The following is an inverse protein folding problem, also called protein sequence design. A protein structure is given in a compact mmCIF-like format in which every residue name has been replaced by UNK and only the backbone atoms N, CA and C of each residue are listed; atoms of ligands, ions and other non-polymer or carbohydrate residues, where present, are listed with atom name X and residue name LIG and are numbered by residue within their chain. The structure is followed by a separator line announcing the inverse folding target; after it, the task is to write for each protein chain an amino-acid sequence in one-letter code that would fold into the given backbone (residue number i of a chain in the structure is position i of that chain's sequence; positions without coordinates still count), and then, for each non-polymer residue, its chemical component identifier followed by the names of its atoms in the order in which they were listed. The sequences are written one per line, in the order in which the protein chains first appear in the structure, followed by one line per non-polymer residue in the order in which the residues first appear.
data_IF_133181744765
#
_entry.id   IF_133181744765
#
_cell.length_a   1.000
_cell.length_b   1.000
_cell.length_c   1.000
_cell.angle_alpha   90.00
_cell.angle_beta   90.00
_cell.angle_gamma   90.00
#
_symmetry.space_group_name_H-M   'P 1'
#
loop_
_entity.id
_entity.type
_entity.pdbx_description
1 polymer ?
#
# COMPACT_ATOMS: atom_id res chain seq x y z
N UNK A 1 -4.83 11.96 12.15
CA UNK A 1 -5.82 11.45 11.21
C UNK A 1 -5.62 10.60 10.43
N UNK A 2 -5.90 9.48 9.78
CA UNK A 2 -5.47 8.13 9.16
C UNK A 2 -6.51 8.38 8.12
N UNK A 3 -6.01 8.77 6.79
CA UNK A 3 -6.55 8.52 5.36
C UNK A 3 -6.30 7.01 5.26
N UNK A 4 -7.35 6.43 5.63
CA UNK A 4 -7.22 4.88 5.03
C UNK A 4 -7.69 5.20 3.37
N UNK A 5 -6.97 4.53 2.42
CA UNK A 5 -7.05 4.77 1.01
C UNK A 5 -8.52 3.56 0.97
N UNK A 6 -9.77 4.42 0.17
CA UNK A 6 -11.19 4.28 0.22
C UNK A 6 -11.01 2.32 -0.65
N UNK A 7 -10.01 1.71 -0.06
CA UNK A 7 -10.43 0.44 -0.59
C UNK A 7 -11.35 -0.25 -1.31
N UNK A 8 -12.30 -0.48 0.31
CA UNK A 8 -13.76 -1.16 -0.23
C UNK A 8 -14.36 -0.55 -0.94
N UNK A 9 -14.36 1.00 -1.48
CA UNK A 9 -14.94 1.75 -2.89
C UNK A 9 -14.09 0.85 -3.96
N UNK A 10 -12.41 0.99 -4.10
CA UNK A 10 -12.02 0.46 -5.18
C UNK A 10 -12.20 -0.80 -5.63
N UNK A 11 -12.29 -2.10 -4.44
CA UNK A 11 -12.79 -3.31 -4.35
C UNK A 11 -14.09 -3.70 -5.14
N UNK A 12 -14.93 -3.15 -4.78
CA UNK A 12 -16.49 -2.45 -5.16
C UNK A 12 -16.61 -2.23 -6.47
N UNK A 13 -15.31 -1.31 -7.51
CA UNK A 13 -15.40 -0.90 -8.31
C UNK A 13 -14.85 -1.65 -9.02
N UNK A 14 -14.20 -2.69 -8.82
CA UNK A 14 -13.23 -3.88 -9.63
C UNK A 14 -14.03 -4.99 -9.62
N UNK A 15 -15.02 -4.82 -8.68
CA UNK A 15 -16.35 -5.83 -8.96
C UNK A 15 -17.51 -5.35 -10.60
N UNK A 16 -17.24 -4.34 -10.07
CA UNK A 16 -18.36 -3.67 -11.05
C UNK A 16 -18.01 -3.09 -12.82
N UNK A 17 -16.71 -2.85 -12.52
CA UNK A 17 -16.14 -2.07 -13.74
C UNK A 17 -14.44 -2.45 -14.13
N UNK A 18 -13.91 -2.40 -14.84
CA UNK A 18 -12.48 -3.33 -15.23
C UNK A 18 -11.01 -1.70 -14.67
N UNK A 19 -10.43 -3.18 -14.05
CA UNK A 19 -8.86 -2.22 -13.23
C UNK A 19 -8.74 -1.08 -14.19
N UNK A 20 -8.70 -1.46 -15.54
CA UNK A 20 -8.29 0.16 -16.58
C UNK A 20 -9.38 1.27 -16.62
N UNK A 21 -10.69 1.11 -16.21
CA UNK A 21 -11.34 2.20 -15.82
C UNK A 21 -11.45 2.85 -14.78
N UNK A 22 -10.92 2.56 -13.71
CA UNK A 22 -10.06 2.45 -12.39
C UNK A 22 -9.08 3.65 -12.57
N UNK A 23 -8.23 3.23 -13.41
CA UNK A 23 -7.07 3.76 -13.27
C UNK A 23 -7.52 5.10 -14.42
N UNK A 24 -7.76 4.94 -15.39
CA UNK A 24 -8.24 6.18 -16.50
C UNK A 24 -9.07 7.08 -15.86
N UNK A 25 -9.82 6.57 -14.55
CA UNK A 25 -10.69 7.72 -14.01
C UNK A 25 -10.34 8.14 -13.10
N UNK A 26 -9.00 8.01 -12.39
CA UNK A 26 -8.19 8.89 -11.58
C UNK A 26 -7.08 9.55 -12.31
N UNK A 27 -6.58 9.04 -12.85
CA UNK A 27 -5.54 9.97 -13.85
C UNK A 27 -6.39 11.29 -14.40
N UNK A 28 -7.50 11.23 -14.59
CA UNK A 28 -8.29 12.10 -15.17
C UNK A 28 -8.53 13.55 -14.06
N UNK A 29 -8.08 13.20 -12.92
CA UNK A 29 -8.09 14.22 -11.75
C UNK A 29 -7.11 14.48 -11.22
N UNK A 30 -5.62 14.39 -12.10
CA UNK A 30 -4.63 14.49 -11.81
C UNK A 30 -4.00 15.67 -12.59
N UNK A 31 -3.27 17.24 -11.58
CA UNK A 31 -3.13 18.19 -12.80
C UNK A 31 -2.36 17.25 -13.70
N UNK A 32 -1.95 18.37 -14.61
CA UNK A 32 -1.09 17.76 -16.08
C UNK A 32 0.30 17.39 -15.41
N UNK A 33 1.11 17.85 -15.40
CA UNK A 33 2.19 17.85 -14.56
C UNK A 33 2.41 16.32 -13.74
N UNK A 34 2.03 16.32 -12.66
CA UNK A 34 1.35 14.84 -12.10
C UNK A 34 0.69 13.69 -13.31
N UNK A 35 0.16 14.36 -13.98
CA UNK A 35 -0.26 13.09 -15.21
C UNK A 35 1.10 12.63 -15.93
N UNK A 36 1.89 13.38 -16.43
CA UNK A 36 2.70 12.92 -16.75
C UNK A 36 3.76 12.30 -16.55
N UNK A 37 4.30 13.21 -14.86
CA UNK A 37 5.15 12.50 -14.01
C UNK A 37 4.75 10.83 -13.56
N UNK A 38 3.56 10.71 -13.64
CA UNK A 38 2.82 9.55 -13.30
C UNK A 38 3.08 8.35 -14.40
N UNK A 39 2.47 9.23 -16.02
CA UNK A 39 2.84 8.03 -16.84
C UNK A 39 4.36 7.43 -17.07
N UNK A 40 5.21 8.70 -16.86
CA UNK A 40 7.13 8.48 -17.28
C UNK A 40 6.99 7.16 -16.32
N UNK A 41 6.71 7.15 -14.58
CA UNK A 41 6.91 6.48 -13.93
C UNK A 41 6.06 4.58 -13.59
N UNK A 42 4.84 5.01 -14.61
CA UNK A 42 4.61 3.17 -14.66
C UNK A 42 4.22 3.13 -15.96
N UNK A 43 4.87 3.62 -16.51
CA UNK A 43 5.26 2.84 -18.60
C UNK A 43 5.57 1.60 -18.12
N UNK A 44 6.68 1.49 -17.48
CA UNK A 44 7.21 -0.32 -17.20
C UNK A 44 6.22 -1.44 -17.04
N UNK A 45 4.96 -0.48 -15.89
CA UNK A 45 3.79 -1.49 -15.11
C UNK A 45 2.47 -1.37 -16.63
N UNK A 46 2.77 -0.65 -17.39
CA UNK A 46 1.53 -0.80 -18.06
C UNK A 46 0.70 -2.45 -18.99
N UNK A 47 1.93 -2.87 -19.31
CA UNK A 47 2.02 -4.16 -20.05
C UNK A 47 1.36 -5.22 -18.91
N UNK A 48 2.03 -4.81 -17.66
CA UNK A 48 1.87 -5.83 -16.39
C UNK A 48 0.26 -5.53 -15.78
N UNK A 49 -0.12 -4.43 -16.46
CA UNK A 49 -1.48 -4.34 -15.99
C UNK A 49 -2.93 -4.92 -16.45
N UNK A 50 -2.49 -4.86 -18.03
CA UNK A 50 -2.74 -5.64 -19.25
C UNK A 50 -2.76 -7.04 -19.39
N UNK A 51 -1.44 -7.81 -18.81
CA UNK A 51 -1.79 -9.29 -18.59
C UNK A 51 -2.71 -9.45 -17.06
N UNK A 52 -2.99 -8.25 -16.13
CA UNK A 52 -3.99 -8.55 -15.21
C UNK A 52 -2.83 -8.94 -13.87
N UNK A 53 -1.50 -7.99 -14.00
CA UNK A 53 -0.64 -8.85 -12.79
C UNK A 53 -1.19 -7.18 -11.62
N UNK A 54 -1.62 -7.94 -10.42
CA UNK A 54 -1.67 -7.43 -9.01
C UNK A 54 -1.20 -6.57 -8.43
N UNK A 55 -0.07 -6.93 -8.40
CA UNK A 55 1.04 -6.39 -7.78
C UNK A 55 1.18 -4.99 -8.18
N UNK A 56 1.26 -5.15 -9.91
CA UNK A 56 1.41 -3.85 -11.02
C UNK A 56 0.05 -3.20 -10.46
N UNK A 57 -0.87 -3.54 -10.54
CA UNK A 57 -2.53 -2.38 -10.35
C UNK A 57 -2.15 -2.08 -8.87
N UNK A 58 -2.20 -2.36 -8.15
CA UNK A 58 -1.90 -2.01 -6.82
C UNK A 58 -0.76 -1.01 -6.81
N UNK A 59 0.28 -0.64 -7.01
CA UNK A 59 1.42 -0.24 -7.06
C UNK A 59 0.84 1.21 -8.06
N UNK A 60 0.39 1.36 -8.80
CA UNK A 60 -0.35 2.01 -9.73
C UNK A 60 -1.48 3.04 -9.02
N UNK A 61 -2.37 2.10 -8.48
CA UNK A 61 -3.71 2.93 -7.60
C UNK A 61 -3.26 3.29 -6.21
N UNK A 62 -2.26 3.09 -5.70
CA UNK A 62 -1.34 3.17 -4.64
C UNK A 62 -0.76 4.81 -5.30
N UNK A 63 -0.53 4.83 -5.94
CA UNK A 63 0.83 6.12 -6.58
C UNK A 63 -0.29 7.22 -7.01
N UNK A 64 -1.23 6.48 -7.70
CA UNK A 64 -2.31 8.20 -7.64
C UNK A 64 -3.12 8.45 -6.42
N UNK A 65 -3.44 7.87 -5.13
CA UNK A 65 -3.94 8.06 -4.35
C UNK A 65 -2.91 9.21 -3.29
N UNK A 66 -1.92 8.56 -3.14
CA UNK A 66 -0.53 9.52 -2.87
C UNK A 66 -0.32 10.30 -3.37
N UNK A 67 -0.42 10.63 -4.70
CA UNK A 67 -0.29 11.96 -5.81
C UNK A 67 -1.34 12.94 -5.61
N UNK A 68 -2.37 11.77 -5.66
CA UNK A 68 -3.92 13.29 -4.98
C UNK A 68 -3.52 13.88 -3.80
N UNK A 69 -3.22 13.47 -2.68
CA UNK A 69 -2.95 13.61 -0.94
C UNK A 69 -1.89 14.43 -0.88
N UNK A 70 -0.94 14.29 -1.84
CA UNK A 70 0.37 15.12 -1.74
C UNK A 70 0.28 16.30 -1.26
N UNK A 71 0.59 17.03 -0.78
CA UNK A 71 0.00 18.50 -0.46
C UNK A 71 -0.57 18.69 0.82
N UNK A 72 -1.40 18.25 1.14
CA UNK A 72 -2.27 18.11 2.04
C UNK A 72 -1.18 17.60 3.42
N UNK A 73 -1.47 18.11 4.46
CA UNK A 73 -0.64 18.03 5.93
C UNK A 73 0.00 16.67 6.13
N UNK A 74 -0.57 15.43 5.38
CA UNK A 74 -0.39 14.25 5.55
C UNK A 74 0.49 13.09 4.94
N UNK A 75 1.59 13.03 6.38
CA UNK A 75 3.09 12.63 5.95
C UNK A 75 2.82 10.90 6.32
N UNK A 76 1.38 10.76 6.49
CA UNK A 76 1.23 9.25 6.84
C UNK A 76 -0.15 8.17 5.89
N UNK A 77 0.42 7.43 5.16
CA UNK A 77 -0.40 6.91 4.51
C UNK A 77 -0.44 5.58 4.88
N UNK A 78 -1.53 4.67 5.42
CA UNK A 78 -1.87 3.17 5.46
C UNK A 78 -2.19 1.97 4.50
N UNK A 79 -1.37 0.97 3.93
CA UNK A 79 -2.22 0.09 3.34
C UNK A 79 -3.16 -0.28 3.61
N UNK A 80 -4.22 -0.89 3.41
CA UNK A 80 -5.69 -1.31 4.00
C UNK A 80 -5.52 -2.83 4.38
N UNK A 81 -5.91 -3.33 5.27
CA UNK A 81 -6.21 -4.70 5.29
C UNK A 81 -6.51 -6.08 4.22
N UNK A 82 -7.24 -5.59 3.39
CA UNK A 82 -7.70 -6.38 2.68
C UNK A 82 -6.78 -6.61 0.97
N UNK A 83 -5.29 -5.67 1.37
CA UNK A 83 -4.63 -5.59 0.20
C UNK A 83 -3.75 -6.15 0.95
N UNK A 84 -3.02 -6.21 2.31
CA UNK A 84 -2.41 -6.34 2.96
C UNK A 84 -2.35 -7.62 2.75
N UNK A 85 -3.00 -8.46 3.63
CA UNK A 85 -3.92 -9.84 3.96
C UNK A 85 -3.62 -10.47 2.66
N UNK A 86 -4.19 -10.01 1.89
CA UNK A 86 -4.35 -10.85 0.39
C UNK A 86 -3.08 -10.50 -0.51
N UNK A 87 -2.01 -9.73 -0.23
CA UNK A 87 -0.91 -9.45 -0.46
C UNK A 87 0.31 -10.94 -0.14
N UNK A 88 -0.56 -10.77 1.36
CA UNK A 88 0.40 -11.93 2.84
C UNK A 88 -0.03 -13.39 1.96
N UNK A 89 -1.34 -13.49 1.74
CA UNK A 89 -2.05 -15.06 1.25
C UNK A 89 -1.67 -15.64 0.22
N UNK A 90 -1.19 -14.55 -0.78
CA UNK A 90 -0.69 -15.11 -2.08
C UNK A 90 0.88 -15.07 -2.07
N UNK A 91 1.36 -15.09 -1.07
CA UNK A 91 3.16 -14.82 -1.07
C UNK A 91 3.59 -14.00 -1.51
N UNK A 92 2.86 -12.84 -2.07
CA UNK A 92 3.16 -11.56 -3.25
C UNK A 92 3.95 -10.90 -2.35
N UNK A 93 4.96 -10.48 -2.58
CA UNK A 93 5.88 -9.92 -1.02
C UNK A 93 6.29 -8.58 -2.20
N UNK A 94 6.00 -8.52 -3.71
CA UNK A 94 5.80 -7.71 -4.65
C UNK A 94 5.19 -6.42 -4.36
N UNK A 95 3.69 -6.52 -3.94
CA UNK A 95 2.89 -5.90 -3.51
C UNK A 95 3.23 -4.44 -2.10
N UNK A 96 4.58 -5.62 -1.18
CA UNK A 96 4.73 -4.76 0.29
C UNK A 96 5.83 -3.81 -0.11
N UNK A 97 6.49 -4.24 -1.27
CA UNK A 97 8.01 -3.81 -1.87
C UNK A 97 7.99 -2.32 -2.43
N UNK A 98 6.39 -2.67 -3.56
CA UNK A 98 6.28 -1.49 -4.27
C UNK A 98 5.64 -0.26 -3.18
N UNK A 99 4.65 -0.64 -2.17
CA UNK A 99 4.32 0.32 -1.40
C UNK A 99 5.36 1.04 -0.46
N UNK A 100 6.73 0.30 0.11
CA UNK A 100 7.68 0.97 0.49
C UNK A 100 8.28 1.90 -0.39
N UNK A 101 8.84 0.89 -1.44
CA UNK A 101 9.10 2.10 -2.63
C UNK A 101 8.73 2.96 -3.11
N UNK A 102 7.60 3.33 -3.30
CA UNK A 102 6.35 4.64 -3.12
C UNK A 102 6.70 5.42 -1.75
N UNK A 103 6.33 5.25 -0.48
CA UNK A 103 7.21 5.71 0.75
C UNK A 103 8.81 6.81 0.37
N UNK A 104 9.20 5.60 0.18
CA UNK A 104 10.84 6.10 0.16
C UNK A 104 10.50 7.48 -1.60
N UNK A 105 10.21 7.31 -2.40
CA UNK A 105 10.02 8.33 -3.70
C UNK A 105 9.21 9.59 -3.51
N UNK A 106 8.05 9.48 -2.42
CA UNK A 106 7.29 10.57 -2.21
C UNK A 106 7.64 10.83 -0.73
N UNK A 107 8.26 10.76 0.18
CA UNK A 107 8.80 11.06 1.72
C UNK A 107 7.42 10.57 2.62
N UNK A 108 6.64 9.84 2.33
CA UNK A 108 5.76 9.64 4.04
C UNK A 108 6.18 8.25 4.62
N UNK A 109 5.83 8.62 5.50
CA UNK A 109 5.38 7.19 6.69
C UNK A 109 4.47 5.92 6.32
N UNK A 110 5.02 5.35 5.74
CA UNK A 110 4.30 4.12 5.38
C UNK A 110 3.64 3.55 6.74
N UNK A 111 2.40 3.08 6.48
CA UNK A 111 1.45 2.05 7.17
C UNK A 111 1.11 0.52 6.63
N UNK A 112 1.33 -0.24 7.64
CA UNK A 112 0.11 -1.57 7.29
C UNK A 112 -0.59 -1.64 7.86
N UNK A 113 -2.11 -2.24 7.46
CA UNK A 113 -2.85 -2.10 8.35
C UNK A 113 -2.89 -3.97 8.24
N UNK A 114 -3.06 -4.78 8.99
CA UNK A 114 -3.39 -6.66 8.96
C UNK A 114 -4.07 -7.12 10.02
N UNK A 115 -4.74 -8.10 9.87
CA UNK A 115 -5.49 -9.10 10.80
C UNK A 115 -4.68 -10.44 10.77
N UNK A 116 -4.18 -10.80 10.24
CA UNK A 116 -2.96 -11.41 10.43
C UNK A 116 -1.50 -11.49 9.92
N UNK A 117 -1.39 -11.14 11.86
CA UNK A 117 0.27 -10.53 11.84
C UNK A 117 1.35 -11.61 11.76
N UNK A 118 1.19 -13.00 12.20
CA UNK A 118 1.91 -14.30 12.03
C UNK A 118 2.33 -14.43 10.58
N UNK A 119 1.80 -14.16 9.47
CA UNK A 119 1.62 -14.16 8.17
C UNK A 119 2.53 -13.10 7.30
N UNK A 120 2.25 -12.23 7.92
CA UNK A 120 2.77 -10.71 7.33
C UNK A 120 4.24 -10.54 8.23
N UNK A 121 4.41 -11.03 9.29
CA UNK A 121 6.10 -11.44 9.87
C UNK A 121 6.60 -12.36 8.73
N UNK A 122 6.18 -13.31 8.41
CA UNK A 122 6.91 -14.46 7.65
C UNK A 122 7.13 -13.29 6.44
N UNK A 123 5.64 -12.75 5.79
CA UNK A 123 6.01 -11.65 4.70
C UNK A 123 7.13 -10.92 4.44
N UNK A 124 7.43 -10.01 5.87
CA UNK A 124 8.51 -9.29 5.89
C UNK A 124 10.22 -9.61 5.79
N UNK A 125 10.31 -10.91 6.29
CA UNK A 125 11.20 -11.63 6.93
C UNK A 125 12.05 -11.39 5.31
N UNK A 126 10.85 -11.96 4.59
CA UNK A 126 11.62 -11.99 2.66
C UNK A 126 11.12 -10.74 1.88
N UNK A 127 11.13 -9.60 2.66
CA UNK A 127 11.48 -8.27 1.58
C UNK A 127 12.68 -7.60 2.46
N UNK A 128 12.89 -6.93 0.90
CA UNK A 128 14.10 -5.95 1.51
C UNK A 128 13.71 -4.87 1.75
N UNK A 129 14.56 -3.91 2.63
CA UNK A 129 14.54 -2.29 2.32
C UNK A 129 13.15 -2.26 3.13
N UNK A 130 12.92 -2.90 4.46
CA UNK A 130 11.84 -2.43 5.37
C UNK A 130 12.04 -0.85 5.67
N UNK A 131 11.26 0.37 5.56
CA UNK A 131 11.24 1.58 6.36
C UNK A 131 11.45 1.60 7.67
N UNK A 132 12.70 2.47 8.11
CA UNK A 132 12.53 2.26 9.74
C UNK A 132 11.86 3.13 10.47
N UNK A 133 10.44 4.08 9.66
CA UNK A 133 9.48 4.79 10.41
C UNK A 133 8.43 3.88 9.59
N UNK A 134 7.91 2.55 9.68
CA UNK A 134 7.22 1.69 9.08
C UNK A 134 6.13 1.82 10.54
N UNK A 135 5.08 2.04 10.10
CA UNK A 135 3.87 1.83 11.25
C UNK A 135 2.91 0.60 11.16
N UNK A 136 2.91 -0.23 12.23
CA UNK A 136 1.83 -1.79 11.45
C UNK A 136 0.28 -1.70 12.73
N UNK A 137 -0.22 -1.13 12.35
CA UNK A 137 -1.36 -2.08 12.72
C UNK A 137 -2.34 -2.97 12.84
N UNK A 138 -2.54 -3.63 13.89
CA UNK A 138 -2.85 -5.00 14.08
C UNK A 138 -3.93 -4.74 15.15
N UNK A 139 -4.77 -6.26 15.21
CA UNK A 139 -5.86 -6.11 16.55
C UNK A 139 -4.83 -6.35 17.98
N UNK A 140 -5.31 -6.01 18.98
CA UNK A 140 -5.21 -5.70 20.19
C UNK A 140 -3.87 -7.29 20.31
N UNK A 141 -4.57 -8.23 20.31
CA UNK A 141 -4.35 -9.87 20.77
C UNK A 141 -2.87 -9.80 20.22
N UNK A 142 -2.75 -8.87 18.72
CA UNK A 142 -1.60 -9.71 17.92
C UNK A 142 0.06 -8.83 17.87
N UNK A 143 -0.54 -7.42 18.79
CA UNK A 143 0.60 -6.43 19.10
C UNK A 143 1.90 -6.99 20.22
N UNK A 144 1.52 -7.64 20.82
CA UNK A 144 2.44 -8.41 21.54
C UNK A 144 3.22 -9.33 21.09
N UNK A 145 3.07 -10.31 20.31
CA UNK A 145 3.71 -11.29 19.34
C UNK A 145 4.17 -10.02 17.87
N UNK A 146 4.13 -9.16 17.32
CA UNK A 146 5.17 -8.64 16.50
C UNK A 146 5.80 -7.86 17.22
N UNK A 147 5.84 -7.30 18.07
CA UNK A 147 6.76 -6.27 19.55
C UNK A 147 7.89 -7.36 19.37
N UNK A 148 7.37 -8.74 19.95
CA UNK A 148 8.88 -9.53 20.41
C UNK A 148 9.82 -10.18 19.26
N UNK A 149 8.72 -9.90 17.89
CA UNK A 149 9.50 -10.50 16.88
C UNK A 149 10.28 -9.35 16.42
N UNK A 150 9.99 -8.23 16.28
CA UNK A 150 10.72 -7.18 16.02
C UNK A 150 11.34 -6.13 17.09
N UNK A 151 11.54 -6.86 18.17
CA UNK A 151 11.98 -6.08 19.48
C UNK A 151 13.68 -5.28 19.26
N UNK A 152 14.31 -5.47 18.30
CA UNK A 152 15.51 -4.69 17.60
C UNK A 152 15.27 -3.66 16.62
N UNK A 153 13.56 -3.73 16.01
CA UNK A 153 13.65 -3.08 14.95
C UNK A 153 12.89 -1.75 15.19
N UNK A 154 13.03 -0.57 14.61
CA UNK A 154 12.15 0.32 14.34
C UNK A 154 11.02 0.95 14.05
N UNK A 155 10.40 -0.55 14.07
CA UNK A 155 9.00 -0.34 13.17
C UNK A 155 8.09 -0.19 14.76
N UNK A 156 7.42 0.78 14.33
CA UNK A 156 6.34 1.17 15.11
C UNK A 156 5.13 0.03 15.20
N UNK A 157 4.19 -0.32 16.44
CA UNK A 157 3.00 -1.04 16.34
C UNK A 157 1.88 -0.11 16.83
N UNK A 158 1.06 -0.42 16.57
CA UNK A 158 -0.56 0.10 17.38
C UNK A 158 -1.89 -0.60 16.95
N UNK A 159 -2.13 -0.59 18.07
CA UNK A 159 -3.77 -1.28 18.32
C UNK A 159 -4.42 -0.89 17.80
N UNK A 160 -5.19 -1.41 16.89
CA UNK A 160 -6.83 -1.00 16.47
C UNK A 160 -7.49 -0.85 17.62
N UNK A 161 -8.11 0.29 18.41
CA UNK A 161 -9.38 0.20 19.00
C UNK A 161 -10.46 -0.34 18.12
N UNK A 162 -11.03 -0.91 18.43
CA UNK A 162 -12.37 -1.72 17.92
C UNK A 162 -13.53 -0.50 18.71
#
# INVERSE_FOLDING_TARGET
MVIVPNVEQIAREMTGSSQIMIIISRMMKLKLVNLVRFGINNLPYALQILHKDFAAGIKVLCELEIMQSLGNAQDHFVLHSQMVDMAVALKNKRVISYYFGLAKKYGFQPGLLTYNADSLIKTLADVKNIPSNLVIYTHVGDTPVLQNYFRDSPIQFRDLRS
#
